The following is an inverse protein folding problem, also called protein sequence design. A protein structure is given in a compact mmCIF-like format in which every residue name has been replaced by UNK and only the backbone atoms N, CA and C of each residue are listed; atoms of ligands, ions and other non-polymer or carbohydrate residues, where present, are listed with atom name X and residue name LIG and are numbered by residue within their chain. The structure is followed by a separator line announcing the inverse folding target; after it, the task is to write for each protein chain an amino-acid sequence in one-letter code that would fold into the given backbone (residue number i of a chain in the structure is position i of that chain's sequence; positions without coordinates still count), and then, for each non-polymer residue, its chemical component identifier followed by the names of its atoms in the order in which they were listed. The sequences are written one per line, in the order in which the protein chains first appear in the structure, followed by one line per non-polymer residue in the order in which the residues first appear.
data_IF_127211713444
#
_entry.id   IF_127211713444
#
_cell.length_a   1.000
_cell.length_b   1.000
_cell.length_c   1.000
_cell.angle_alpha   90.00
_cell.angle_beta   90.00
_cell.angle_gamma   90.00
#
_symmetry.space_group_name_H-M   'P 1'
#
loop_
_entity.id
_entity.type
_entity.pdbx_description
1 polymer ?
#
# COMPACT_ATOMS: atom_id res chain seq x y z
N UNK A 1 16.31 16.55 3.10
CA UNK A 1 15.34 15.50 3.18
C UNK A 1 15.66 14.35 1.89
N UNK A 2 15.97 13.26 1.61
CA UNK A 2 16.17 12.50 0.63
C UNK A 2 15.18 11.40 0.56
N UNK A 3 14.44 11.39 -0.57
CA UNK A 3 12.90 10.94 -0.39
C UNK A 3 13.38 9.52 -0.92
N UNK A 4 12.05 8.49 -0.89
CA UNK A 4 11.88 7.14 -1.61
C UNK A 4 11.96 7.39 -2.74
N UNK A 5 12.29 6.24 -3.58
CA UNK A 5 12.28 6.07 -5.00
C UNK A 5 11.16 5.10 -5.53
N UNK A 6 10.46 4.81 -6.86
CA UNK A 6 10.08 3.70 -7.60
C UNK A 6 11.05 2.47 -7.65
N UNK A 7 10.77 1.81 -8.58
CA UNK A 7 11.30 0.70 -9.19
C UNK A 7 11.99 1.26 -10.21
N UNK A 8 12.39 2.36 -10.49
CA UNK A 8 12.79 3.32 -11.74
C UNK A 8 13.89 4.06 -11.09
N UNK A 9 13.78 4.34 -9.88
CA UNK A 9 14.92 5.56 -9.12
C UNK A 9 14.19 6.43 -9.37
N UNK A 10 12.70 7.01 -10.06
CA UNK A 10 12.26 8.07 -9.68
C UNK A 10 11.40 8.60 -8.42
N UNK A 11 11.69 9.86 -7.60
CA UNK A 11 10.71 9.75 -6.41
C UNK A 11 9.31 9.16 -6.22
N UNK A 12 9.37 8.55 -5.03
CA UNK A 12 7.53 8.79 -4.98
C UNK A 12 7.24 10.26 -5.00
N UNK A 13 5.99 10.56 -5.02
CA UNK A 13 5.18 11.50 -5.19
C UNK A 13 3.94 11.18 -4.48
N UNK A 14 3.53 12.42 -4.17
CA UNK A 14 2.09 12.21 -3.60
C UNK A 14 1.46 13.42 -4.92
N UNK A 15 0.07 13.12 -4.45
CA UNK A 15 -0.81 14.11 -5.54
C UNK A 15 -1.44 13.09 -6.51
N UNK A 16 -2.66 13.16 -6.91
CA UNK A 16 -3.76 12.70 -8.08
C UNK A 16 -3.29 11.89 -8.87
N UNK A 17 -2.33 12.61 -9.39
CA UNK A 17 -1.74 12.31 -10.70
C UNK A 17 -0.71 10.93 -10.59
N UNK A 18 -0.30 10.32 -9.14
CA UNK A 18 0.53 9.78 -8.81
C UNK A 18 0.36 8.43 -8.67
N UNK A 19 0.17 7.52 -9.15
CA UNK A 19 -0.25 6.05 -9.04
C UNK A 19 0.90 5.03 -8.98
N UNK A 20 0.76 3.96 -8.09
CA UNK A 20 1.72 3.02 -8.27
C UNK A 20 0.74 1.76 -7.96
N UNK A 21 1.66 0.74 -8.37
CA UNK A 21 1.67 -0.78 -7.94
C UNK A 21 2.46 -1.27 -6.65
N UNK A 22 2.19 -1.61 -5.76
CA UNK A 22 2.87 -2.00 -4.79
C UNK A 22 3.31 -3.86 -5.33
N UNK A 23 4.43 -4.31 -5.75
CA UNK A 23 4.80 -5.44 -6.25
C UNK A 23 5.69 -5.89 -5.12
N UNK A 24 5.57 -7.45 -4.17
CA UNK A 24 5.95 -8.17 -3.75
C UNK A 24 7.26 -8.64 -4.42
N UNK A 25 8.52 -9.59 -3.65
CA UNK A 25 9.84 -10.51 -4.37
C UNK A 25 9.36 -10.90 -4.91
N UNK A 26 8.19 -12.22 -5.06
CA UNK A 26 8.02 -13.08 -6.02
C UNK A 26 7.22 -12.15 -7.07
N UNK A 27 6.98 -11.35 -7.59
CA UNK A 27 6.34 -10.66 -8.67
C UNK A 27 4.57 -10.59 -8.01
N UNK A 28 4.14 -11.24 -6.91
CA UNK A 28 2.92 -10.59 -6.71
C UNK A 28 2.29 -9.58 -6.47
N UNK A 29 1.60 -9.19 -6.51
CA UNK A 29 0.61 -7.58 -6.16
C UNK A 29 0.21 -7.38 -4.89
N UNK A 30 -0.12 -6.41 -4.17
CA UNK A 30 -1.00 -6.29 -3.12
C UNK A 30 -2.43 -5.76 -3.73
N UNK A 31 -3.49 -6.14 -3.17
CA UNK A 31 -4.78 -6.07 -3.72
C UNK A 31 -6.01 -6.63 -2.70
N UNK A 32 -7.15 -6.30 -2.88
CA UNK A 32 -8.24 -7.10 -2.31
C UNK A 32 -8.72 -8.01 -2.97
N UNK A 33 -8.90 -9.11 -2.02
CA UNK A 33 -9.62 -10.56 -2.45
C UNK A 33 -11.13 -10.61 -2.60
N UNK A 34 -11.63 -10.17 -3.72
CA UNK A 34 -13.27 -10.83 -4.01
C UNK A 34 -13.39 -12.28 -4.40
N UNK A 35 -14.67 -13.32 -3.54
CA UNK A 35 -15.02 -12.70 -2.48
C UNK A 35 -14.29 -13.20 -1.38
N UNK A 36 -14.59 -12.62 -0.47
CA UNK A 36 -13.70 -12.90 0.81
C UNK A 36 -14.22 -12.86 2.21
N UNK A 37 -13.69 -13.37 3.21
CA UNK A 37 -15.18 -13.29 4.85
C UNK A 37 -14.76 -11.82 5.31
N UNK A 38 -13.78 -11.29 4.74
CA UNK A 38 -13.61 -9.56 4.71
C UNK A 38 -13.25 -8.92 3.54
N UNK A 39 -13.73 -8.03 3.05
CA UNK A 39 -14.06 -7.83 1.87
C UNK A 39 -12.95 -6.58 1.54
N UNK A 40 -12.00 -5.96 2.32
CA UNK A 40 -11.80 -5.06 2.37
C UNK A 40 -9.90 -5.90 2.67
N UNK A 41 -9.66 -6.73 3.09
CA UNK A 41 -8.07 -7.08 3.71
C UNK A 41 -7.38 -6.90 2.41
N UNK A 42 -5.78 -6.64 2.67
CA UNK A 42 -4.95 -7.10 1.64
C UNK A 42 -4.25 -7.92 1.72
N UNK A 43 -4.38 -8.63 0.30
CA UNK A 43 -3.60 -10.12 0.19
C UNK A 43 -2.37 -9.75 -0.95
N UNK A 44 -1.57 -10.62 -1.38
CA UNK A 44 -0.66 -10.73 -1.95
C UNK A 44 -1.78 -11.85 -3.19
N UNK A 45 -1.66 -11.23 -4.08
CA UNK A 45 -2.75 -11.49 -5.73
C UNK A 45 -1.64 -11.77 -6.73
N UNK A 46 -2.13 -12.52 -7.68
CA UNK A 46 -1.03 -12.65 -8.77
C UNK A 46 -0.99 -10.98 -9.75
N UNK A 47 -0.20 -11.09 -10.29
CA UNK A 47 0.39 -9.51 -11.20
C UNK A 47 -0.73 -9.37 -12.01
N UNK A 48 -1.22 -7.94 -12.25
CA UNK A 48 -2.27 -7.87 -13.32
C UNK A 48 -3.14 -7.60 -12.27
N UNK A 49 -3.94 -7.76 -10.89
CA UNK A 49 -4.98 -8.25 -10.42
C UNK A 49 -4.80 -6.85 -8.99
N UNK A 50 -3.38 -6.65 -8.89
CA UNK A 50 -3.12 -5.74 -7.46
C UNK A 50 -4.44 -4.89 -7.64
N UNK A 51 -4.30 -4.07 -6.44
CA UNK A 51 -4.57 -2.40 -6.28
C UNK A 51 -3.48 -1.32 -6.89
N UNK A 52 -4.39 -0.46 -7.47
CA UNK A 52 -3.35 1.12 -7.15
C UNK A 52 -3.75 1.85 -6.15
N UNK A 53 -2.38 2.59 -5.85
CA UNK A 53 -2.09 2.94 -4.82
C UNK A 53 -1.62 4.44 -4.76
N UNK A 54 -1.72 5.28 -3.90
CA UNK A 54 -1.27 6.72 -4.33
C UNK A 54 -0.48 7.15 -2.81
N UNK A 55 0.47 7.82 -2.83
CA UNK A 55 1.00 7.90 -1.91
C UNK A 55 0.77 9.13 -1.24
N UNK A 56 -0.05 9.94 0.08
CA UNK A 56 -0.11 10.99 0.50
C UNK A 56 0.81 11.30 1.57
N UNK A 57 1.48 12.52 1.84
CA UNK A 57 2.43 12.97 3.01
C UNK A 57 1.41 13.14 4.49
N UNK A 58 -0.03 13.52 4.28
CA UNK A 58 -0.34 14.11 5.16
C UNK A 58 -2.02 13.01 5.07
N UNK A 59 -2.98 12.77 6.20
CA UNK A 59 -3.89 11.48 6.27
C UNK A 59 -5.05 13.11 5.30
N UNK A 60 -5.65 11.98 4.48
CA UNK A 60 -6.76 12.55 3.63
C UNK A 60 -5.61 13.79 2.23
N UNK A 61 -4.32 14.03 2.82
CA UNK A 61 -3.88 15.29 1.80
C UNK A 61 -4.14 14.94 0.46
N UNK A 62 -4.28 15.74 -1.06
CA UNK A 62 -4.45 15.83 -2.29
C UNK A 62 -3.33 16.69 -2.58
N UNK A 63 -2.46 17.28 -1.77
CA UNK A 63 -0.70 18.70 -2.37
C UNK A 63 -0.19 17.65 -3.32
N UNK A 64 -0.14 18.12 -4.63
CA UNK A 64 1.02 17.64 -5.49
C UNK A 64 2.69 17.82 -4.71
N UNK A 65 3.30 17.37 -5.68
CA UNK A 65 5.04 17.15 -5.72
C UNK A 65 5.47 17.16 -4.09
N UNK A 66 4.67 16.46 -2.88
CA UNK A 66 5.21 16.06 -1.96
C UNK A 66 5.74 14.57 -1.86
N UNK A 67 7.40 14.74 -1.85
CA UNK A 67 8.59 13.38 -2.13
C UNK A 67 7.97 12.58 -0.63
N UNK A 68 8.33 11.80 -0.39
CA UNK A 68 8.36 10.63 0.64
C UNK A 68 9.44 10.85 1.52
N UNK A 69 9.86 10.83 2.27
CA UNK A 69 10.69 11.10 2.67
C UNK A 69 11.46 10.14 3.24
N UNK A 70 12.47 9.01 3.38
CA UNK A 70 12.76 7.74 4.34
C UNK A 70 12.59 7.64 5.44
N UNK A 71 11.97 6.66 6.33
CA UNK A 71 12.03 7.11 7.61
C UNK A 71 10.67 7.52 8.01
N UNK A 72 10.26 8.65 7.16
CA UNK A 72 8.92 9.06 7.17
C UNK A 72 7.53 8.71 7.26
N UNK A 73 6.73 9.05 8.24
CA UNK A 73 5.31 8.11 8.09
C UNK A 73 4.62 8.75 7.02
N UNK A 74 3.62 8.06 5.64
CA UNK A 74 3.01 8.74 4.94
C UNK A 74 1.49 7.44 5.23
N UNK A 75 0.66 7.92 4.05
CA UNK A 75 -0.14 7.47 4.11
C UNK A 75 -0.77 7.22 2.93
N UNK A 76 -1.42 6.06 2.24
CA UNK A 76 -2.32 5.69 1.35
C UNK A 76 -3.60 5.67 0.97
N UNK A 77 -3.85 6.41 -0.06
CA UNK A 77 -5.03 5.81 -0.66
C UNK A 77 -4.96 4.85 -2.12
N UNK A 78 -6.12 3.98 -1.98
CA UNK A 78 -6.17 3.05 -2.61
C UNK A 78 -7.24 3.14 -3.62
N UNK A 79 -6.93 2.25 -5.03
CA UNK A 79 -8.30 2.74 -5.73
C UNK A 79 -8.18 1.06 -6.73
N UNK A 80 -9.19 -0.05 -6.76
CA UNK A 80 -9.70 -1.20 -7.33
C UNK A 80 -10.78 -1.48 -7.79
N UNK A 81 -11.21 -1.82 -8.86
CA UNK A 81 -12.37 -2.27 -9.71
C UNK A 81 -13.04 -3.05 -8.33
N UNK A 82 -14.10 -3.26 -7.72
CA UNK A 82 -14.82 -4.35 -7.75
C UNK A 82 -15.62 -5.42 -8.32
N UNK A 83 -16.19 -6.19 -7.93
CA UNK A 83 -16.65 -7.65 -8.90
C UNK A 83 -17.59 -7.07 -9.78
N UNK A 84 -18.38 -6.16 -9.30
CA UNK A 84 -19.34 -5.74 -10.25
C UNK A 84 -18.96 -4.39 -11.10
N UNK A 85 -17.48 -4.00 -11.28
CA UNK A 85 -16.62 -3.10 -12.12
C UNK A 85 -16.92 -1.80 -11.36
N UNK A 86 -17.11 -1.69 -10.84
CA UNK A 86 -16.86 -0.12 -9.88
C UNK A 86 -15.90 0.03 -9.28
N UNK A 87 -15.19 1.44 -9.23
CA UNK A 87 -13.91 1.84 -8.83
C UNK A 87 -14.41 2.01 -7.28
N UNK A 88 -13.62 1.84 -6.58
CA UNK A 88 -13.57 1.79 -5.49
C UNK A 88 -12.67 2.22 -5.02
N UNK A 89 -12.81 3.38 -3.86
CA UNK A 89 -11.56 4.53 -3.07
C UNK A 89 -11.45 4.34 -2.00
N UNK A 90 -10.40 3.56 -1.13
CA UNK A 90 -9.85 3.44 0.11
C UNK A 90 -8.97 3.81 0.58
N UNK A 91 -8.80 3.89 1.92
CA UNK A 91 -7.73 4.18 2.72
C UNK A 91 -6.88 2.68 3.12
N UNK A 92 -5.61 2.64 2.69
CA UNK A 92 -4.71 1.70 3.45
C UNK A 92 -4.40 1.85 4.62
N UNK A 93 -4.62 0.85 6.01
CA UNK A 93 -4.42 0.81 7.44
C UNK A 93 -4.64 -0.47 8.25
N UNK A 94 -3.87 -0.38 9.23
CA UNK A 94 -4.09 -1.83 9.86
C UNK A 94 -5.64 -1.66 10.81
N UNK A 95 -6.68 -2.74 10.76
CA UNK A 95 -7.35 -2.84 11.24
C UNK A 95 -7.36 -3.10 12.47
N UNK A 96 -8.03 -2.30 13.41
CA UNK A 96 -7.95 -2.21 15.05
C UNK A 96 -8.85 -3.51 15.73
N UNK A 97 -9.40 -4.02 14.79
CA UNK A 97 -10.20 -5.73 15.75
C UNK A 97 -9.50 -6.90 15.69
N UNK A 98 -8.48 -6.96 14.02
CA UNK A 98 -8.23 -8.23 13.39
C UNK A 98 -6.77 -7.75 13.64
N UNK A 99 -6.30 -6.30 13.99
CA UNK A 99 -4.58 -6.01 12.90
C UNK A 99 -4.24 -7.03 11.89
N UNK A 100 -5.05 -6.42 11.31
CA UNK A 100 -4.49 -7.08 9.69
C UNK A 100 -4.55 -5.74 8.29
N UNK A 101 -3.86 -5.83 7.80
CA UNK A 101 -3.30 -4.54 6.37
C UNK A 101 -5.08 -4.89 6.08
N UNK A 102 -5.50 -3.77 5.54
CA UNK A 102 -6.86 -3.45 4.93
C UNK A 102 -6.97 -2.36 4.53
N UNK A 103 -7.98 -2.12 3.63
CA UNK A 103 -8.48 -0.93 2.50
C UNK A 103 -9.78 -0.74 3.22
N UNK A 104 -10.01 0.24 3.98
CA UNK A 104 -11.03 0.91 4.48
C UNK A 104 -11.62 2.48 4.23
N UNK A 105 -12.74 2.65 3.82
CA UNK A 105 -13.42 3.70 3.67
C UNK A 105 -13.69 4.49 4.89
N UNK A 106 -13.25 4.32 6.15
CA UNK A 106 -13.26 4.87 7.33
C UNK A 106 -12.32 6.12 7.04
N UNK A 107 -11.54 7.12 7.32
CA UNK A 107 -10.80 7.78 7.69
C UNK A 107 -9.79 6.93 8.80
N UNK A 108 -9.27 5.78 9.33
CA UNK A 108 -8.46 5.66 10.05
C UNK A 108 -7.21 5.02 9.96
N UNK A 109 -7.06 6.19 9.07
CA UNK A 109 -5.35 5.58 8.41
C UNK A 109 -4.11 5.65 9.16
N UNK A 110 -4.06 4.56 9.96
CA UNK A 110 -2.68 4.33 11.11
C UNK A 110 -1.47 5.44 10.13
N UNK A 111 -1.71 5.22 9.11
CA UNK A 111 -0.17 5.13 8.22
C UNK A 111 0.85 4.32 8.12
N UNK A 112 1.80 5.20 7.11
CA UNK A 112 3.03 3.69 6.98
C UNK A 112 4.14 4.31 7.18
N UNK A 113 5.47 3.34 7.52
CA UNK A 113 6.55 3.96 7.27
C UNK A 113 7.34 3.25 6.24
N UNK A 114 8.08 3.64 5.84
CA UNK A 114 9.12 3.14 4.59
C UNK A 114 10.68 3.28 4.75
N UNK A 115 11.31 2.49 3.89
CA UNK A 115 12.91 2.77 4.48
C UNK A 115 13.70 2.26 2.73
N UNK A 116 14.08 2.89 2.32
CA UNK A 116 14.90 2.64 1.25
C UNK A 116 16.02 1.44 1.19
N UNK A 117 15.53 0.14 0.46
CA UNK A 117 16.39 -1.14 0.34
C UNK A 117 17.37 -1.00 -1.51
N UNK A 118 18.53 -1.55 -1.64
CA UNK A 118 19.13 -2.14 -2.55
C UNK A 118 18.37 -2.18 -3.69
N UNK A 119 18.83 -1.84 -4.92
CA UNK A 119 18.30 -1.84 -6.02
C UNK A 119 16.89 -1.26 -6.39
N UNK A 120 16.61 -0.02 -5.99
CA UNK A 120 15.27 0.65 -5.41
C UNK A 120 13.86 -0.15 -4.95
N UNK A 121 14.48 -1.40 -4.12
CA UNK A 121 13.49 -2.18 -3.44
C UNK A 121 12.99 -1.29 -1.85
N UNK A 122 11.88 -1.08 -1.58
CA UNK A 122 11.12 -0.59 -0.07
C UNK A 122 11.27 -1.88 0.79
N UNK A 123 11.57 -1.79 2.12
CA UNK A 123 10.87 -2.11 3.79
C UNK A 123 9.75 -1.46 4.03
N UNK A 124 8.68 -1.60 3.79
CA UNK A 124 7.36 -1.11 4.62
C UNK A 124 6.72 -1.95 5.57
N UNK A 125 5.93 -0.61 6.53
CA UNK A 125 6.22 -0.99 7.81
C UNK A 125 4.90 -0.32 8.49
N UNK A 126 3.78 -1.08 9.29
CA UNK A 126 2.35 -0.24 9.47
C UNK A 126 2.66 0.25 10.72
N UNK A 127 2.32 1.06 10.88
CA UNK A 127 1.37 1.97 12.01
C UNK A 127 0.28 0.83 12.85
N UNK A 128 -0.35 1.19 14.20
CA UNK A 128 -1.18 0.48 14.64
C UNK A 128 -2.17 1.41 15.03
N UNK A 129 -3.43 1.42 15.65
CA UNK A 129 -4.38 2.64 16.40
C UNK A 129 -3.56 3.68 17.60
N UNK A 130 -2.73 3.03 18.25
CA UNK A 130 -1.79 3.31 19.01
C UNK A 130 -0.70 4.34 18.63
N UNK A 131 -0.32 4.23 17.34
CA UNK A 131 0.85 4.71 16.93
C UNK A 131 2.07 4.31 17.04
N UNK A 132 2.29 3.05 17.29
CA UNK A 132 3.32 2.05 17.41
C UNK A 132 3.72 1.34 15.94
N UNK A 133 4.78 1.79 15.70
CA UNK A 133 5.48 0.57 14.53
C UNK A 133 5.07 -0.80 14.56
N UNK A 134 4.92 -1.39 13.84
CA UNK A 134 4.97 -2.84 13.23
C UNK A 134 5.74 -3.22 12.03
N UNK A 135 6.15 -4.61 11.78
CA UNK A 135 6.45 -5.03 10.51
C UNK A 135 5.09 -5.83 9.61
N UNK A 136 5.42 -6.12 9.06
CA UNK A 136 4.36 -6.35 7.46
C UNK A 136 4.69 -7.80 7.11
N UNK A 137 3.79 -8.56 6.97
CA UNK A 137 4.50 -10.06 6.33
C UNK A 137 3.44 -10.63 5.52
N UNK A 138 3.58 -10.98 4.74
CA UNK A 138 2.79 -12.34 3.81
C UNK A 138 2.53 -13.95 4.74
N UNK A 139 1.10 -13.80 5.04
CA UNK A 139 0.95 -15.10 5.73
C UNK A 139 0.70 -16.23 4.81
N UNK A 140 1.63 -17.49 5.31
CA UNK A 140 1.98 -18.43 3.89
C UNK A 140 0.41 -19.31 4.47
N UNK A 141 -0.75 -18.96 3.38
CA UNK A 141 -1.92 -19.88 3.00
C UNK A 141 -1.90 -20.10 1.95
N UNK A 142 -2.63 -21.40 1.72
CA UNK A 142 -3.24 -22.04 0.38
C UNK A 142 -4.18 -20.44 -0.30
N UNK A 143 -3.82 -20.22 -1.54
CA UNK A 143 -4.19 -19.02 -2.30
C UNK A 143 -4.20 -17.77 -2.05
N UNK A 144 -4.86 -16.95 -2.02
CA UNK A 144 -4.33 -15.22 -1.91
C UNK A 144 -3.86 -15.16 -0.11
N UNK A 145 -2.59 -14.77 0.02
CA UNK A 145 -1.89 -14.98 1.37
C UNK A 145 -2.27 -13.22 1.82
N UNK A 146 -3.16 -13.35 2.50
CA UNK A 146 -3.02 -11.96 3.58
C UNK A 146 -1.78 -11.65 3.88
N UNK A 147 -2.19 -10.14 4.09
CA UNK A 147 -0.36 -8.93 4.87
C UNK A 147 -1.17 -8.88 6.28
N UNK A 148 -0.32 -9.56 7.10
CA UNK A 148 -0.67 -9.46 9.02
C UNK A 148 0.28 -8.71 8.83
N UNK A 149 0.24 -7.21 10.54
CA UNK A 149 1.20 -6.74 11.07
C UNK A 149 1.79 -8.09 11.92
N UNK A 150 3.21 -7.75 11.75
CA UNK A 150 3.93 -8.67 12.90
C UNK A 150 4.85 -7.44 13.94
N UNK A 151 4.44 -8.34 15.50
CA UNK A 151 4.62 -7.40 16.65
C UNK A 151 6.15 -8.06 17.15
N UNK A 152 7.08 -7.50 17.57
CA UNK A 152 8.42 -8.33 18.19
C UNK A 152 9.19 -6.90 18.55
N UNK A 153 10.14 -7.68 18.76
CA UNK A 153 11.56 -6.70 19.34
C UNK A 153 12.45 -6.37 17.93
N UNK A 154 12.57 -7.11 16.84
CA UNK A 154 12.84 -7.32 15.31
C UNK A 154 11.76 -6.58 14.44
N UNK A 155 11.38 -6.12 14.00
CA UNK A 155 10.54 -5.52 12.53
C UNK A 155 11.12 -5.92 11.60
N UNK A 156 10.05 -6.88 10.85
CA UNK A 156 10.29 -7.29 9.31
C UNK A 156 9.77 -5.99 8.60
N UNK A 157 10.10 -5.72 7.56
CA UNK A 157 9.17 -4.72 6.87
C UNK A 157 8.83 -5.68 5.54
N UNK A 158 7.71 -5.32 4.79
CA UNK A 158 7.40 -5.73 3.79
C UNK A 158 8.65 -5.27 2.71
N UNK A 159 8.80 -6.43 1.77
CA UNK A 159 9.97 -6.30 1.04
C UNK A 159 8.96 -5.64 -0.44
N UNK A 160 9.48 -5.26 -1.12
CA UNK A 160 8.05 -4.41 -1.94
C UNK A 160 8.80 -3.47 -3.03
N UNK A 161 8.20 -2.94 -4.45
CA UNK A 161 9.23 -2.15 -4.93
C UNK A 161 7.20 -1.23 -5.55
N UNK A 162 7.61 -0.55 -5.23
CA UNK A 162 6.50 1.11 -5.93
C UNK A 162 6.88 1.07 -7.27
N UNK A 163 5.76 0.43 -8.00
CA UNK A 163 5.93 0.57 -9.58
C UNK A 163 5.16 1.47 -10.19
N UNK A 164 5.22 2.66 -10.87
CA UNK A 164 4.57 3.58 -11.22
C UNK A 164 3.73 3.07 -12.76
N UNK A 165 2.47 3.48 -12.46
CA UNK A 165 1.40 2.98 -13.72
C UNK A 165 0.48 3.97 -14.22
N UNK A 166 0.83 5.12 -13.69
CA UNK A 166 0.39 6.17 -14.91
C UNK A 166 0.63 7.59 -14.14
N UNK A 167 0.58 8.49 -15.02
CA UNK A 167 0.45 10.00 -14.77
C UNK A 167 -0.78 10.64 -14.68
N UNK A 168 -2.03 10.05 -15.00
CA UNK A 168 -3.24 10.11 -15.70
C UNK A 168 -3.81 9.02 -15.47
N UNK A 169 -4.89 8.12 -14.71
CA UNK A 169 -5.42 7.49 -15.01
C UNK A 169 -6.49 7.54 -16.68
N UNK A 170 -6.44 7.29 -17.41
CA UNK A 170 -6.96 7.24 -18.75
C UNK A 170 -8.51 7.04 -18.37
N UNK A 171 -9.28 7.70 -18.45
CA UNK A 171 -10.56 7.93 -17.97
C UNK A 171 -10.95 7.05 -20.38
N UNK A 172 -11.17 5.73 -19.72
CA UNK A 172 -11.77 5.08 -20.97
C UNK A 172 -12.94 5.79 -21.51
N UNK A 173 -12.84 6.65 -22.87
CA UNK A 173 -14.33 6.48 -23.09
C UNK A 173 -15.17 5.37 -23.55
N UNK A 174 -15.67 4.68 -22.84
CA UNK A 174 -16.66 3.96 -23.02
C UNK A 174 -18.18 4.18 -23.46
#
# INVERSE_FOLDING_TARGET
MVNLTDNEGHNIWSGPENWYKIVLADGSELGISYPGSNPYQIHAVPAGRGMVVRYQRFDGDDRLNQGWPIGDKGYFRCMQLSHDGKEITLNMSLSSQQATLSAMTENKAYGMRAEQLAHNRVALYGFDANGRLCGLRVRSTPGNAPVDPHFGDYLMGLDCEFVKVSTTLSKGSF
#
